data_IF_932495785672
#
_entry.id   IF_932495785672
#
_cell.length_a   1.000
_cell.length_b   1.000
_cell.length_c   1.000
_cell.angle_alpha   90.00
_cell.angle_beta   90.00
_cell.angle_gamma   90.00
#
_symmetry.space_group_name_H-M   'P 1'
#
loop_
_entity.id
_entity.type
_entity.pdbx_description
1 polymer ?
#
# COMPACT_ATOMS: atom_id res chain seq x y z
N UNK A 1 47.30 23.73 -20.52
CA UNK A 1 46.29 23.22 -21.97
C UNK A 1 45.90 21.34 -20.73
N UNK A 2 46.98 20.85 -20.31
CA UNK A 2 46.66 19.58 -19.69
C UNK A 2 46.18 19.14 -18.28
N UNK A 3 45.88 20.67 -17.86
CA UNK A 3 45.81 20.57 -16.47
C UNK A 3 44.16 20.49 -15.97
N UNK A 4 42.95 20.92 -17.26
CA UNK A 4 41.54 21.00 -17.54
C UNK A 4 40.72 19.55 -17.60
N UNK A 5 41.58 18.51 -18.22
CA UNK A 5 41.05 17.30 -18.79
C UNK A 5 41.03 16.12 -17.40
N UNK A 6 42.31 16.47 -16.45
CA UNK A 6 42.49 15.82 -15.33
C UNK A 6 41.76 15.96 -13.95
N UNK A 7 41.23 17.60 -14.41
CA UNK A 7 40.16 17.35 -13.24
C UNK A 7 38.56 17.22 -13.59
N UNK A 8 38.34 17.20 -15.14
CA UNK A 8 37.06 16.85 -15.31
C UNK A 8 36.84 15.27 -14.89
N UNK A 9 37.73 14.47 -15.01
CA UNK A 9 38.25 13.17 -15.18
C UNK A 9 38.23 12.44 -13.63
N UNK A 10 38.68 13.36 -12.54
CA UNK A 10 38.40 12.98 -11.61
C UNK A 10 36.99 13.40 -10.57
N UNK A 11 36.40 14.54 -11.07
CA UNK A 11 35.01 14.55 -10.90
C UNK A 11 34.22 13.70 -11.56
N UNK A 12 34.66 13.19 -12.38
CA UNK A 12 33.22 11.75 -13.23
C UNK A 12 33.93 11.21 -12.07
N UNK A 13 34.72 10.51 -11.89
CA UNK A 13 35.42 8.95 -11.28
C UNK A 13 34.44 9.74 -9.52
N UNK A 14 34.72 10.98 -9.08
CA UNK A 14 34.30 11.05 -7.40
C UNK A 14 32.68 10.99 -7.58
N UNK A 15 32.02 11.30 -8.76
CA UNK A 15 30.53 11.27 -8.91
C UNK A 15 29.92 9.67 -9.54
N UNK A 16 30.68 8.60 -9.95
CA UNK A 16 30.40 7.72 -9.68
C UNK A 16 31.03 6.99 -8.45
N UNK A 17 31.91 7.36 -7.76
CA UNK A 17 32.25 6.38 -6.58
C UNK A 17 30.34 7.21 -5.53
N UNK A 18 30.52 8.11 -5.42
CA UNK A 18 28.58 8.59 -5.13
C UNK A 18 27.88 8.41 -5.61
N UNK A 19 27.64 7.53 -7.09
CA UNK A 19 26.78 7.02 -7.70
C UNK A 19 26.68 5.45 -6.96
N UNK A 20 27.68 4.79 -6.82
CA UNK A 20 27.79 3.40 -6.41
C UNK A 20 27.39 3.40 -5.07
N UNK A 21 27.50 4.67 -3.67
CA UNK A 21 27.44 4.67 -2.67
C UNK A 21 25.27 4.70 -2.63
N UNK A 22 25.32 4.90 -3.37
CA UNK A 22 23.93 5.66 -3.60
C UNK A 22 23.32 4.35 -4.24
N UNK A 23 23.55 3.23 -4.84
CA UNK A 23 23.41 1.90 -5.27
C UNK A 23 23.02 0.90 -4.17
N UNK A 24 24.44 0.78 -3.36
CA UNK A 24 24.76 0.46 -2.12
C UNK A 24 23.08 0.52 -0.89
N UNK A 25 23.21 2.03 -1.11
CA UNK A 25 22.30 2.29 -0.12
C UNK A 25 20.79 1.93 -0.40
N UNK A 26 20.24 2.18 -1.73
CA UNK A 26 19.30 1.64 -2.33
C UNK A 26 19.02 0.26 -2.58
N UNK A 27 20.05 -0.74 -2.11
CA UNK A 27 19.56 -2.04 -2.50
C UNK A 27 19.29 -2.60 -0.91
N UNK A 28 20.71 -1.87 0.26
CA UNK A 28 20.13 -2.02 1.40
C UNK A 28 18.92 -1.32 2.11
N UNK A 29 18.33 -0.50 1.28
CA UNK A 29 17.62 0.53 2.46
C UNK A 29 16.30 -0.73 2.20
N UNK A 30 15.44 -0.79 3.74
CA UNK A 30 14.27 -1.33 3.55
C UNK A 30 13.02 -0.37 3.86
N UNK A 31 13.19 0.73 4.10
CA UNK A 31 12.25 2.23 4.57
C UNK A 31 11.74 2.40 2.95
N UNK A 32 10.90 1.11 2.53
CA UNK A 32 10.19 0.95 1.74
C UNK A 32 8.55 0.67 1.72
N UNK A 33 7.24 1.00 1.15
CA UNK A 33 6.03 0.87 1.41
C UNK A 33 5.56 -0.10 0.09
N UNK A 34 5.52 -1.11 0.00
CA UNK A 34 4.97 -2.33 -1.15
C UNK A 34 3.41 -2.40 -1.20
N UNK A 35 2.59 -2.33 -2.14
CA UNK A 35 1.27 -2.59 -2.21
C UNK A 35 0.86 -2.89 -3.53
N UNK A 36 -0.01 -3.63 -3.52
CA UNK A 36 -1.41 -4.03 -4.65
C UNK A 36 -1.91 -3.46 -5.42
N UNK A 37 -1.23 -3.10 -6.16
CA UNK A 37 -1.85 -2.33 -7.65
C UNK A 37 -3.79 -2.01 -7.79
N UNK A 38 -4.41 -3.42 -7.05
CA UNK A 38 -5.52 -4.03 -7.19
C UNK A 38 -6.15 -2.90 -6.11
N UNK A 39 -5.73 -2.12 -4.76
CA UNK A 39 -6.00 -1.44 -4.52
C UNK A 39 -6.25 0.57 -5.18
N UNK A 40 -5.39 0.52 -5.34
CA UNK A 40 -5.34 1.81 -6.77
C UNK A 40 -6.92 1.23 -7.93
N UNK A 41 -7.31 0.63 -8.32
CA UNK A 41 -7.94 0.21 -9.36
C UNK A 41 -9.33 0.41 -8.43
N UNK A 42 -9.73 -0.13 -7.18
CA UNK A 42 -10.70 -0.39 -6.52
C UNK A 42 -11.08 1.42 -5.98
N UNK A 43 -9.83 1.54 -5.69
CA UNK A 43 -10.09 3.23 -5.18
C UNK A 43 -10.39 4.20 -6.06
N UNK A 44 -9.55 4.22 -7.22
CA UNK A 44 -9.58 5.06 -8.42
C UNK A 44 -8.85 6.08 -8.41
N UNK A 45 -8.20 6.13 -7.34
CA UNK A 45 -6.80 7.17 -6.77
C UNK A 45 -5.51 6.65 -5.98
N UNK A 46 -4.54 7.00 -6.12
CA UNK A 46 -3.15 6.23 -6.06
C UNK A 46 -3.22 6.23 -4.34
N UNK A 47 -3.65 7.72 -3.67
CA UNK A 47 -3.09 7.83 -2.29
C UNK A 47 -3.96 7.02 -1.56
N UNK A 48 -6.00 6.85 -1.84
CA UNK A 48 -6.59 6.36 -1.67
C UNK A 48 -5.89 4.87 -1.62
N UNK A 49 -5.70 4.54 -2.80
CA UNK A 49 -5.20 2.91 -2.89
C UNK A 49 -3.95 2.65 -1.56
N UNK A 50 -3.01 3.26 -1.84
CA UNK A 50 -2.23 3.03 -0.78
C UNK A 50 -2.78 2.88 0.66
N UNK A 51 -3.43 4.13 1.27
CA UNK A 51 -4.19 4.08 2.36
C UNK A 51 -4.57 2.59 2.75
N UNK A 52 -5.67 2.79 1.60
CA UNK A 52 -6.55 1.49 1.63
C UNK A 52 -5.45 -0.06 1.97
N UNK A 53 -4.24 -0.01 1.13
CA UNK A 53 -3.61 -1.16 1.02
C UNK A 53 -2.89 -1.14 2.74
N UNK A 54 -2.75 0.01 3.65
CA UNK A 54 -1.99 0.22 4.48
C UNK A 54 -2.95 -0.30 5.74
N UNK A 55 -4.53 -0.17 5.62
CA UNK A 55 -5.63 -0.82 6.28
C UNK A 55 -5.85 -1.64 6.19
N UNK A 56 -5.80 -2.46 4.84
CA UNK A 56 -5.97 -3.71 4.76
C UNK A 56 -4.79 -4.52 5.57
N UNK A 57 -3.41 -4.44 5.61
CA UNK A 57 -2.41 -5.02 6.10
C UNK A 57 -2.93 -4.98 7.65
N UNK A 58 -3.18 -3.64 8.59
CA UNK A 58 -3.82 -3.52 9.70
C UNK A 58 -4.83 -5.17 10.20
N UNK A 59 -5.78 -5.51 8.97
CA UNK A 59 -6.81 -6.12 9.73
C UNK A 59 -6.44 -7.69 9.02
N UNK A 60 -4.87 -8.06 8.71
CA UNK A 60 -4.06 -9.11 8.16
C UNK A 60 -3.37 -9.49 9.59
N UNK A 61 -3.79 -10.99 9.64
CA UNK A 61 -3.04 -11.73 11.38
C UNK A 61 -1.36 -11.44 11.05
N UNK A 62 -0.49 -11.46 12.06
CA UNK A 62 0.59 -11.29 12.24
C UNK A 62 1.28 -12.73 11.76
N UNK A 63 2.63 -12.48 11.94
CA UNK A 63 3.09 -13.99 11.44
C UNK A 63 2.89 -15.09 12.11
N UNK A 64 2.50 -14.52 13.05
CA UNK A 64 2.12 -16.32 14.36
C UNK A 64 0.61 -16.06 13.96
N UNK A 65 0.11 -15.09 13.20
CA UNK A 65 -1.36 -15.99 13.06
C UNK A 65 -2.55 -15.06 13.88
N UNK A 66 -1.95 -14.37 14.55
CA UNK A 66 -2.70 -13.48 15.61
C UNK A 66 -2.84 -12.41 15.26
N UNK A 67 -4.02 -11.47 15.24
CA UNK A 67 -5.04 -10.16 14.72
C UNK A 67 -3.58 -9.34 15.49
N UNK A 68 -3.54 -7.84 14.64
CA UNK A 68 -2.63 -6.83 14.89
C UNK A 68 -3.50 -5.87 15.51
N UNK A 69 -5.10 -5.72 15.27
CA UNK A 69 -5.65 -4.93 15.90
C UNK A 69 -5.42 -5.31 17.49
N UNK A 70 -5.53 -4.23 17.84
CA UNK A 70 -5.64 -4.12 19.59
C UNK A 70 -6.97 -3.89 20.22
N UNK A 71 -7.64 -2.73 19.30
CA UNK A 71 -8.81 -1.99 19.66
C UNK A 71 -9.83 -2.53 19.14
N UNK A 72 -10.83 -2.95 19.73
CA UNK A 72 -11.85 -3.24 19.56
C UNK A 72 -13.15 -2.31 20.21
N UNK A 73 -14.26 -1.82 19.35
CA UNK A 73 -15.20 -0.66 19.88
C UNK A 73 -16.82 -1.53 19.15
N UNK A 74 -17.65 -1.61 20.07
CA UNK A 74 -18.82 -2.28 19.99
C UNK A 74 -18.81 -3.34 19.14
N UNK A 75 -17.77 -4.22 19.93
CA UNK A 75 -17.99 -5.61 19.32
C UNK A 75 -17.25 -5.83 18.03
N UNK A 76 -16.62 -4.46 17.57
CA UNK A 76 -16.08 -5.10 16.00
C UNK A 76 -14.62 -4.59 16.17
N UNK A 77 -13.71 -4.85 15.68
CA UNK A 77 -12.38 -4.51 15.80
C UNK A 77 -11.72 -3.25 14.71
N UNK A 78 -11.15 -2.23 15.36
CA UNK A 78 -10.86 -1.38 14.43
C UNK A 78 -9.45 -0.34 15.04
N UNK A 79 -9.00 0.23 13.36
CA UNK A 79 -7.89 1.13 14.09
C UNK A 79 -8.56 2.03 14.74
N UNK A 80 -7.42 2.52 15.71
CA UNK A 80 -7.31 3.91 16.54
C UNK A 80 -6.30 4.81 16.37
N UNK A 81 -6.49 5.28 15.11
CA UNK A 81 -5.06 6.36 14.71
C UNK A 81 -5.22 7.40 14.52
N UNK A 82 -4.36 8.43 14.82
CA UNK A 82 -4.75 9.99 14.68
C UNK A 82 -3.68 10.06 13.30
N UNK A 83 -4.55 11.33 12.92
CA UNK A 83 -4.34 12.00 11.40
C UNK A 83 -2.85 11.47 10.73
N UNK A 84 -2.46 12.72 11.46
CA UNK A 84 -0.50 12.82 11.33
C UNK A 84 0.44 11.32 11.78
N UNK A 85 -0.41 9.83 12.47
CA UNK A 85 0.47 8.79 12.54
C UNK A 85 0.08 8.33 10.59
N UNK A 86 -0.50 8.84 9.90
CA UNK A 86 -0.15 8.35 8.81
C UNK A 86 0.59 8.26 8.26
N UNK A 87 1.41 9.31 8.50
CA UNK A 87 2.89 9.80 8.18
C UNK A 87 4.05 9.05 8.14
N UNK A 88 3.92 8.56 9.38
CA UNK A 88 5.09 7.39 9.79
C UNK A 88 4.74 6.20 8.98
N UNK A 89 3.14 5.52 8.04
CA UNK A 89 3.43 4.37 7.51
C UNK A 89 3.60 4.39 6.14
N UNK A 90 2.85 5.49 5.87
CA UNK A 90 3.07 5.33 4.34
C UNK A 90 2.97 7.13 3.69
N UNK A 91 3.83 7.80 4.39
CA UNK A 91 4.31 9.17 4.05
C UNK A 91 2.73 10.06 3.91
N UNK A 92 1.71 10.28 3.81
CA UNK A 92 0.50 10.84 3.61
C UNK A 92 0.58 12.03 4.61
N UNK A 93 -0.19 13.26 4.03
CA UNK A 93 -0.72 14.65 5.06
C UNK A 93 -1.90 14.04 5.38
N UNK A 94 -2.22 15.06 6.73
CA UNK A 94 -3.54 14.70 7.06
C UNK A 94 -4.43 15.09 5.83
N UNK A 95 -4.16 16.25 5.14
CA UNK A 95 -5.29 16.54 3.84
C UNK A 95 -5.59 15.52 3.04
N UNK A 96 -4.40 14.91 2.79
CA UNK A 96 -4.53 13.79 1.66
C UNK A 96 -4.89 12.28 2.93
N UNK A 97 -4.97 11.86 3.77
CA UNK A 97 -5.28 11.53 4.44
C UNK A 97 -7.47 11.28 4.71
N UNK A 98 -7.66 12.81 5.06
CA UNK A 98 -9.21 13.20 4.55
C UNK A 98 -9.56 13.23 3.91
N UNK A 99 -9.19 13.44 2.07
CA UNK A 99 -9.67 12.89 0.89
C UNK A 99 -9.29 11.61 0.85
N UNK A 100 -8.40 10.90 1.28
CA UNK A 100 -8.35 9.21 1.19
C UNK A 100 -9.57 8.26 1.51
N UNK A 101 -9.67 8.82 2.92
CA UNK A 101 -10.63 8.47 4.25
C UNK A 101 -12.24 9.17 3.67
N UNK A 102 -12.03 10.09 2.72
CA UNK A 102 -13.51 10.42 2.17
C UNK A 102 -13.98 9.03 1.02
N UNK A 103 -12.72 8.67 0.12
CA UNK A 103 -13.30 8.04 -1.35
C UNK A 103 -13.71 6.54 -0.16
N UNK A 104 -12.88 6.13 0.45
CA UNK A 104 -12.86 4.96 0.94
C UNK A 104 -14.38 4.50 1.80
N UNK A 105 -14.37 5.99 2.13
CA UNK A 105 -16.51 5.66 2.86
C UNK A 105 -17.12 5.84 1.57
N UNK A 106 -16.91 6.93 0.76
CA UNK A 106 -18.06 6.28 -0.29
C UNK A 106 -18.11 5.45 -1.00
N UNK A 107 -16.93 4.29 -1.30
CA UNK A 107 -16.76 2.90 -1.99
C UNK A 107 -17.53 2.24 -0.75
N UNK A 108 -17.79 2.39 0.30
CA UNK A 108 -18.53 2.23 1.20
C UNK A 108 -17.04 0.75 2.37
N UNK A 109 -16.10 0.69 1.79
CA UNK A 109 -15.11 -0.16 1.94
C UNK A 109 -14.74 0.44 3.77
N UNK A 110 -15.45 1.79 4.19
CA UNK A 110 -14.37 2.10 5.44
C UNK A 110 -15.76 2.88 5.86
N UNK A 111 -15.78 2.14 7.62
CA UNK A 111 -16.80 3.33 8.43
C UNK A 111 -15.86 4.12 9.32
N UNK A 112 -16.15 4.89 9.59
CA UNK A 112 -15.16 6.14 10.50
C UNK A 112 -16.11 6.59 11.34
N UNK A 113 -15.78 6.52 13.08
CA UNK A 113 -16.18 7.23 13.72
C UNK A 113 -15.26 7.67 14.51
N UNK A 114 -15.74 8.97 15.29
CA UNK A 114 -14.55 9.76 16.30
C UNK A 114 -14.86 9.04 17.81
N UNK A 115 -13.97 9.09 18.58
CA UNK A 115 -14.18 8.39 19.98
C UNK A 115 -12.94 8.72 20.31
N UNK A 116 -13.35 9.33 22.02
CA UNK A 116 -12.08 9.53 22.60
C UNK A 116 -11.18 8.28 23.26
N UNK A 117 -10.37 8.60 23.10
CA UNK A 117 -8.84 8.30 23.89
C UNK A 117 -8.23 9.09 24.03
N UNK A 118 -7.58 8.89 25.84
CA UNK A 118 -6.79 10.00 26.53
C UNK A 118 -7.18 11.30 26.37
N UNK A 119 -9.03 11.35 26.39
CA UNK A 119 -9.27 12.85 26.43
C UNK A 119 -9.49 13.10 24.71
N UNK A 120 -8.33 12.79 24.07
CA UNK A 120 -8.27 12.95 22.89
C UNK A 120 -9.20 12.52 21.50
N UNK A 121 -9.86 13.14 20.90
CA UNK A 121 -10.64 12.67 19.57
C UNK A 121 -9.82 11.95 18.53
N UNK A 122 -9.71 10.67 18.62
CA UNK A 122 -8.72 10.17 17.22
C UNK A 122 -10.19 8.92 16.63
N UNK A 123 -10.03 9.32 14.91
CA UNK A 123 -10.60 8.62 14.23
C UNK A 123 -10.69 7.16 14.51
N UNK A 124 -11.54 6.26 14.46
CA UNK A 124 -11.64 4.93 14.19
C UNK A 124 -12.56 4.51 13.35
N UNK A 125 -11.27 3.45 12.47
CA UNK A 125 -11.71 2.84 11.36
C UNK A 125 -12.21 1.56 11.15
N UNK A 126 -13.21 0.98 10.81
CA UNK A 126 -13.58 -0.42 10.61
C UNK A 126 -14.06 -0.53 9.35
N UNK A 127 -12.85 -1.34 8.92
CA UNK A 127 -13.42 -1.96 7.32
C UNK A 127 -13.97 -2.67 7.36
N UNK A 128 -15.31 -2.56 6.18
CA UNK A 128 -16.23 -2.99 6.13
C UNK A 128 -15.71 -4.54 4.72
N UNK A 129 -15.50 -5.55 5.37
CA UNK A 129 -14.94 -6.57 4.79
C UNK A 129 -15.38 -6.95 3.78
N UNK A 130 -16.62 -7.33 3.74
CA UNK A 130 -17.59 -7.91 2.81
C UNK A 130 -17.79 -6.91 1.11
N UNK A 131 -17.54 -5.64 1.66
CA UNK A 131 -17.76 -4.62 0.51
C UNK A 131 -16.32 -4.89 -0.06
N UNK A 132 -15.15 -4.85 0.49
CA UNK A 132 -13.69 -5.12 0.17
C UNK A 132 -14.15 -6.10 -1.03
N UNK A 133 -14.18 -7.43 -0.50
CA UNK A 133 -14.29 -8.73 -1.14
C UNK A 133 -15.29 -8.62 -2.53
N UNK A 134 -16.35 -7.66 -2.23
CA UNK A 134 -16.88 -7.63 -3.37
C UNK A 134 -16.28 -6.63 -4.24
N UNK A 135 -16.36 -5.92 -4.36
CA UNK A 135 -14.82 -4.71 -5.14
C UNK A 135 -13.38 -5.64 -5.39
N UNK A 136 -13.22 -6.38 -5.16
CA UNK A 136 -11.75 -7.25 -5.22
C UNK A 136 -12.22 -8.68 -6.05
N UNK A 137 -13.61 -8.60 -6.13
CA UNK A 137 -13.89 -9.70 -7.05
C UNK A 137 -14.32 -9.25 -8.43
N UNK A 138 -14.65 -7.89 -7.97
CA UNK A 138 -15.19 -7.56 -9.44
C UNK A 138 -13.74 -7.12 -10.38
N UNK A 139 -12.97 -6.06 -9.36
CA UNK A 139 -11.46 -6.01 -10.02
C UNK A 139 -10.82 -7.01 -10.59
N UNK A 140 -11.04 -8.20 -9.88
CA UNK A 140 -10.36 -9.16 -10.77
C UNK A 140 -10.92 -9.99 -11.90
N UNK A 141 -12.05 -9.66 -12.07
CA UNK A 141 -12.97 -10.30 -13.01
C UNK A 141 -13.33 -9.42 -14.52
N UNK A 142 -12.71 -8.12 -14.05
CA UNK A 142 -12.44 -6.89 -14.92
C UNK A 142 -11.46 -7.08 -16.07
N UNK A 143 -11.62 -7.55 -17.48
CA UNK A 143 -10.79 -6.87 -18.49
C UNK A 143 -9.92 -5.67 -18.12
N UNK A 144 -8.72 -6.07 -17.85
CA UNK A 144 -7.73 -4.20 -17.96
C UNK A 144 -7.02 -4.15 -18.95
N UNK A 145 -7.53 -2.81 -19.36
CA UNK A 145 -7.29 -1.95 -20.98
C UNK A 145 -6.02 -0.43 -20.05
N UNK A 146 -5.53 -1.16 -20.19
CA UNK A 146 -4.52 0.42 -19.87
C UNK A 146 -4.99 1.41 -20.83
N UNK A 147 -5.75 2.69 -20.19
CA UNK A 147 -6.04 3.92 -20.65
C UNK A 147 -5.19 4.85 -21.35
N UNK A 148 -4.08 4.86 -21.05
CA UNK A 148 -2.62 5.56 -21.69
C UNK A 148 -1.83 4.83 -22.86
N UNK A 149 -2.36 3.17 -23.04
CA UNK A 149 -1.68 2.71 -24.16
C UNK A 149 -1.71 3.87 -25.51
N UNK A 150 -0.48 3.46 -25.91
CA UNK A 150 -0.33 4.22 -27.14
C UNK A 150 -1.51 3.41 -28.38
N UNK A 151 -2.01 4.23 -29.60
CA UNK A 151 -2.58 3.05 -30.69
C UNK A 151 -1.45 2.18 -31.34
N UNK A 152 -1.85 1.05 -31.58
CA UNK A 152 -0.70 -0.12 -32.18
C UNK A 152 0.72 -0.09 -31.74
N UNK A 153 0.63 -0.14 -30.05
CA UNK A 153 1.14 -1.20 -29.38
C UNK A 153 0.94 -1.93 -28.79
N UNK A 154 1.03 -3.26 -28.23
CA UNK A 154 0.67 -4.42 -27.35
C UNK A 154 1.36 -4.06 -26.13
N UNK A 155 0.42 -4.22 -25.05
CA UNK A 155 0.52 -4.43 -23.76
C UNK A 155 1.67 -5.23 -23.12
N UNK A 156 2.44 -4.80 -22.83
CA UNK A 156 3.31 -5.94 -21.54
C UNK A 156 2.72 -6.57 -20.33
N UNK A 157 2.31 -8.01 -20.83
CA UNK A 157 1.25 -8.49 -20.20
C UNK A 157 2.43 -9.45 -19.23
N UNK A 158 2.96 -8.86 -17.78
CA UNK A 158 3.54 -9.60 -17.25
C UNK A 158 2.82 -11.11 -16.73
N UNK A 159 3.48 -11.95 -17.67
CA UNK A 159 2.68 -13.20 -17.21
C UNK A 159 2.15 -13.80 -15.96
N UNK A 160 1.07 -13.11 -15.25
CA UNK A 160 0.25 -13.87 -14.01
C UNK A 160 0.06 -15.34 -14.22
N UNK A 161 1.03 -16.33 -13.52
CA UNK A 161 0.03 -17.41 -13.36
C UNK A 161 -1.34 -17.06 -12.50
N UNK A 162 -2.58 -17.35 -13.76
CA UNK A 162 -3.86 -17.53 -13.40
C UNK A 162 -3.91 -18.53 -12.27
N UNK A 163 -4.09 -17.97 -10.89
CA UNK A 163 -4.00 -18.55 -9.29
C UNK A 163 -5.55 -19.44 -9.98
N UNK A 164 -5.81 -20.48 -10.02
CA UNK A 164 -6.72 -21.27 -9.64
C UNK A 164 -6.96 -21.18 -8.29
N UNK A 165 -8.18 -21.44 -7.97
CA UNK A 165 -8.90 -21.00 -7.20
C UNK A 165 -8.53 -21.86 -5.67
N UNK A 166 -8.35 -22.24 -5.41
CA UNK A 166 -7.01 -23.15 -4.25
C UNK A 166 -6.29 -22.42 -3.98
N UNK A 167 -5.45 -21.67 -4.39
CA UNK A 167 -4.54 -20.76 -3.48
C UNK A 167 -5.08 -20.23 -2.10
N UNK A 168 -6.19 -19.77 -2.14
CA UNK A 168 -6.69 -18.94 -0.54
C UNK A 168 -6.78 -20.14 0.07
N UNK A 169 -6.63 -21.23 -0.47
CA UNK A 169 -6.59 -22.61 0.74
C UNK A 169 -5.43 -23.09 1.20
N UNK A 170 -4.62 -22.75 0.27
CA UNK A 170 -3.21 -22.96 0.49
C UNK A 170 -2.21 -22.03 0.90
N UNK A 171 -2.85 -20.76 0.66
CA UNK A 171 -1.78 -20.01 1.70
C UNK A 171 -2.31 -19.68 3.36
N UNK A 172 -3.62 -19.97 3.13
CA UNK A 172 -4.57 -20.27 4.77
C UNK A 172 -3.97 -21.65 5.30
N UNK A 173 -3.93 -22.48 4.96
CA UNK A 173 -2.98 -23.58 5.21
C UNK A 173 -1.63 -23.86 5.30
N UNK A 174 -0.71 -23.13 4.65
CA UNK A 174 0.88 -22.94 4.53
C UNK A 174 1.53 -22.13 5.43
N UNK A 175 0.22 -21.47 6.28
CA UNK A 175 0.82 -20.14 7.44
C UNK A 175 0.31 -20.89 8.78
N UNK A 176 -1.08 -22.31 8.75
CA UNK A 176 -1.80 -22.32 9.76
C UNK A 176 -0.83 -23.98 10.07
N UNK A 177 0.49 -24.58 9.66
CA UNK A 177 0.97 -25.78 9.82
C UNK A 177 1.98 -25.54 10.77
N UNK A 178 2.23 -23.97 10.93
CA UNK A 178 2.81 -24.35 12.68
C UNK A 178 2.80 -23.75 13.69
#
# INVERSE_FOLDING_TARGET
MEKDILGLLEDDAEADLRFNDFLLWEQASRDTVDFKKIYVDIAGDLIAGLLLSQIVYWFLPNKEGKTKIRVIKRGRPCIAKARHDWWDEVRISPKQYDRAVGILRKLGILRTKNHRFNGVPIPHLFLQQKQLLQLINKELTAPKENPTFPKGQSPFTPKVKVINRDYGKDYFREYNKR
#
